data_IF_285486013249
#
_entry.id   IF_285486013249
#
_cell.length_a   1.000
_cell.length_b   1.000
_cell.length_c   1.000
_cell.angle_alpha   90.00
_cell.angle_beta   90.00
_cell.angle_gamma   90.00
#
_symmetry.space_group_name_H-M   'P 1'
#
loop_
_entity.id
_entity.type
_entity.pdbx_description
1 polymer ?
#
# COMPACT_ATOMS: atom_id res chain seq x y z
N UNK A 1 -19.81 3.28 28.37
CA UNK A 1 -20.03 3.60 26.69
C UNK A 1 -19.45 5.03 25.83
N UNK A 2 -19.04 5.99 26.41
CA UNK A 2 -18.36 6.86 25.51
C UNK A 2 -16.95 6.28 25.21
N UNK A 3 -16.27 5.34 25.72
CA UNK A 3 -14.75 4.72 25.26
C UNK A 3 -15.54 4.11 24.23
N UNK A 4 -16.23 3.31 24.19
CA UNK A 4 -16.90 2.43 23.12
C UNK A 4 -17.58 2.93 22.12
N UNK A 5 -17.93 4.09 22.35
CA UNK A 5 -18.67 5.16 20.96
C UNK A 5 -17.36 5.97 20.39
N UNK A 6 -16.94 6.50 21.21
CA UNK A 6 -15.27 6.70 20.77
C UNK A 6 -14.51 5.68 19.51
N UNK A 7 -14.40 4.24 20.62
CA UNK A 7 -13.37 3.57 19.74
C UNK A 7 -14.08 2.90 18.13
N UNK A 8 -15.82 2.99 18.39
CA UNK A 8 -15.93 2.68 17.10
C UNK A 8 -16.60 3.74 15.43
N UNK A 9 -15.96 5.75 16.84
CA UNK A 9 -16.03 6.55 15.45
C UNK A 9 -14.80 5.92 14.84
N UNK A 10 -13.68 5.94 15.60
CA UNK A 10 -11.96 5.72 15.24
C UNK A 10 -11.95 4.70 14.38
N UNK A 11 -12.54 4.12 14.76
CA UNK A 11 -12.82 2.87 13.95
C UNK A 11 -13.08 2.54 12.61
N UNK A 12 -14.42 3.63 12.63
CA UNK A 12 -14.96 3.36 10.89
C UNK A 12 -14.34 4.76 10.81
N UNK A 13 -13.56 6.06 11.11
CA UNK A 13 -12.91 6.93 9.84
C UNK A 13 -11.56 5.92 9.87
N UNK A 14 -10.84 5.40 10.51
CA UNK A 14 -9.94 4.87 10.07
C UNK A 14 -9.95 3.14 9.16
N UNK A 15 -11.47 2.74 9.02
CA UNK A 15 -11.65 1.54 8.08
C UNK A 15 -12.08 1.77 7.12
N UNK A 16 -13.05 3.04 6.83
CA UNK A 16 -13.58 3.64 5.90
C UNK A 16 -12.91 4.06 5.18
N UNK A 17 -11.76 4.88 5.09
CA UNK A 17 -11.06 5.37 4.92
C UNK A 17 -9.92 4.54 3.94
N UNK A 18 -9.64 3.53 4.85
CA UNK A 18 -8.83 2.50 3.75
C UNK A 18 -9.62 1.35 3.01
N UNK A 19 -10.94 1.32 3.46
CA UNK A 19 -11.64 0.71 2.45
C UNK A 19 -12.46 1.49 1.29
N UNK A 20 -12.25 2.85 1.29
CA UNK A 20 -12.62 4.02 0.18
C UNK A 20 -10.94 4.11 -0.40
N UNK A 21 -10.01 4.12 -0.33
CA UNK A 21 -8.83 4.06 -0.46
C UNK A 21 -8.31 2.81 -1.44
N UNK A 22 -8.74 1.88 -1.01
CA UNK A 22 -8.80 -0.06 -1.82
C UNK A 22 -9.67 0.44 -3.08
N UNK A 23 -11.09 0.76 -2.82
CA UNK A 23 -11.99 1.34 -3.69
C UNK A 23 -11.71 2.11 -4.69
N UNK A 24 -10.42 3.16 -4.53
CA UNK A 24 -10.64 4.31 -5.51
C UNK A 24 -9.30 3.79 -6.64
N UNK A 25 -8.21 2.86 -5.72
CA UNK A 25 -7.21 2.05 -6.46
C UNK A 25 -7.63 0.70 -7.25
N UNK A 26 -8.85 0.29 -7.12
CA UNK A 26 -9.82 -0.63 -7.76
C UNK A 26 -10.57 -0.16 -8.81
N UNK A 27 -10.25 1.29 -8.89
CA UNK A 27 -11.05 1.66 -9.95
C UNK A 27 -10.52 1.89 -10.66
N UNK A 28 -9.23 2.04 -10.29
CA UNK A 28 -8.05 2.36 -11.37
C UNK A 28 -7.86 1.36 -12.58
N UNK A 29 -8.05 -0.06 -12.02
CA UNK A 29 -7.90 -1.31 -13.00
C UNK A 29 -8.58 -1.13 -14.13
N UNK A 30 -9.99 -1.32 -14.40
CA UNK A 30 -10.38 -0.83 -15.66
C UNK A 30 -9.85 0.19 -16.75
N UNK A 31 -9.16 1.18 -16.24
CA UNK A 31 -8.75 2.84 -16.21
C UNK A 31 -7.17 2.10 -17.44
N UNK A 32 -6.61 1.25 -16.11
CA UNK A 32 -4.87 0.04 -16.89
C UNK A 32 -5.39 -0.82 -17.45
N UNK A 33 -6.57 -1.45 -17.91
CA UNK A 33 -6.57 -2.81 -18.59
C UNK A 33 -7.45 -1.70 -19.86
N UNK A 34 -7.77 -0.93 -19.87
CA UNK A 34 -8.15 -0.08 -21.05
C UNK A 34 -7.18 0.66 -21.69
N UNK A 35 -6.15 1.49 -21.16
CA UNK A 35 -5.04 2.48 -21.42
C UNK A 35 -3.61 1.09 -21.54
N UNK A 36 -3.41 1.02 -20.92
CA UNK A 36 -2.22 -0.42 -21.11
C UNK A 36 -2.60 -1.66 -22.07
N UNK A 37 -2.56 -1.18 -23.35
CA UNK A 37 -2.61 -1.65 -24.70
C UNK A 37 -2.36 -3.00 -24.84
N UNK A 38 -0.97 -3.76 -23.74
CA UNK A 38 -0.63 -5.17 -23.53
C UNK A 38 -0.71 -5.88 -22.39
N UNK A 39 -1.20 -6.84 -22.05
CA UNK A 39 -1.41 -8.01 -20.73
C UNK A 39 -0.15 -7.83 -20.23
N UNK A 40 1.01 -7.87 -21.31
CA UNK A 40 2.37 -8.17 -20.27
C UNK A 40 2.77 -6.33 -19.59
N UNK A 41 2.67 -5.55 -19.82
CA UNK A 41 2.74 -4.07 -19.64
C UNK A 41 2.08 -4.26 -18.37
N UNK A 42 1.16 -4.47 -18.20
CA UNK A 42 0.48 -4.76 -17.24
C UNK A 42 0.84 -5.97 -16.00
N UNK A 43 1.52 -7.07 -16.48
CA UNK A 43 2.19 -8.00 -15.74
C UNK A 43 3.33 -7.52 -15.14
N UNK A 44 3.67 -6.76 -15.91
CA UNK A 44 5.36 -6.01 -14.59
C UNK A 44 4.87 -5.09 -14.08
N UNK A 45 3.64 -4.26 -14.21
CA UNK A 45 3.47 -3.45 -12.93
C UNK A 45 3.36 -4.37 -12.04
N UNK A 46 2.17 -5.42 -12.17
CA UNK A 46 1.65 -6.07 -11.13
C UNK A 46 3.05 -7.04 -10.00
N UNK A 47 3.79 -7.12 -11.33
CA UNK A 47 5.00 -8.10 -10.38
C UNK A 47 6.38 -7.10 -9.97
N UNK A 48 6.54 -5.58 -10.16
CA UNK A 48 7.23 -4.92 -9.60
C UNK A 48 6.45 -4.03 -7.63
N UNK A 49 4.83 -4.13 -8.21
CA UNK A 49 4.17 -3.65 -7.17
C UNK A 49 4.40 -5.15 -6.25
N UNK A 50 4.60 -5.96 -6.63
CA UNK A 50 4.35 -7.46 -5.58
C UNK A 50 5.79 -7.28 -4.62
N UNK A 51 6.90 -6.86 -5.74
CA UNK A 51 8.72 -6.76 -4.98
C UNK A 51 8.12 -5.53 -4.25
N UNK A 52 7.31 -4.24 -4.61
CA UNK A 52 7.78 -3.35 -4.01
C UNK A 52 6.54 -3.61 -2.24
N UNK A 53 5.78 -4.32 -2.40
CA UNK A 53 5.33 -4.60 -0.93
C UNK A 53 5.76 -5.81 -0.27
N UNK A 54 6.80 -6.30 -0.67
CA UNK A 54 8.36 -7.14 0.00
C UNK A 54 9.08 -5.76 0.79
N UNK A 55 9.46 -5.60 -0.27
CA UNK A 55 10.85 -4.05 0.18
C UNK A 55 9.90 -3.48 1.23
N UNK A 56 8.80 -2.53 0.76
CA UNK A 56 8.18 -2.15 2.55
C UNK A 56 8.34 -2.61 3.32
N UNK A 57 7.75 -3.95 3.33
CA UNK A 57 7.73 -4.54 4.86
C UNK A 57 9.60 -4.72 5.40
N UNK A 58 9.67 -4.62 4.71
CA UNK A 58 11.80 -4.97 4.65
C UNK A 58 12.14 -3.98 5.57
N UNK A 59 11.65 -2.87 4.68
CA UNK A 59 12.18 -1.15 5.18
C UNK A 59 12.08 -0.72 6.39
N UNK A 60 10.93 -0.97 6.81
CA UNK A 60 10.01 -0.70 7.87
C UNK A 60 10.49 -1.67 9.45
N UNK A 61 10.81 -2.68 9.03
CA UNK A 61 11.12 -3.66 9.55
C UNK A 61 10.45 -3.86 10.98
N UNK A 62 9.45 -3.70 11.06
CA UNK A 62 8.12 -3.64 12.44
C UNK A 62 8.27 -2.34 13.31
N UNK A 63 9.06 -1.36 12.61
CA UNK A 63 9.18 0.01 13.47
C UNK A 63 7.95 0.69 14.10
N UNK A 64 6.66 -0.07 13.14
CA UNK A 64 5.94 0.88 13.22
C UNK A 64 5.56 0.40 14.92
N UNK A 65 4.97 -1.10 14.64
CA UNK A 65 4.76 -1.88 15.96
C UNK A 65 5.50 -1.66 17.54
N UNK A 66 6.92 -1.42 17.09
CA UNK A 66 8.02 -1.63 18.11
C UNK A 66 7.55 -0.07 18.79
N UNK A 67 7.31 1.43 17.82
CA UNK A 67 7.09 2.62 18.16
C UNK A 67 6.05 2.63 19.25
N UNK A 68 4.51 1.46 18.71
CA UNK A 68 3.19 1.88 19.43
C UNK A 68 3.79 1.33 20.81
N UNK A 69 4.68 -0.03 21.12
CA UNK A 69 5.11 -0.24 22.30
C UNK A 69 6.05 0.24 23.23
N UNK A 70 6.49 0.96 23.19
CA UNK A 70 7.67 1.55 23.53
C UNK A 70 7.11 2.94 23.71
N UNK A 71 6.61 3.66 22.84
CA UNK A 71 5.68 5.26 23.30
C UNK A 71 5.11 5.07 24.01
N UNK A 72 4.29 3.74 24.22
CA UNK A 72 2.90 3.55 25.48
C UNK A 72 3.24 3.51 27.06
N UNK A 73 5.34 2.72 26.97
CA UNK A 73 5.44 2.52 28.36
C UNK A 73 5.95 3.96 29.34
N UNK A 74 6.05 4.05 30.20
CA UNK A 74 6.22 5.08 31.24
C UNK A 74 7.58 5.89 30.95
N UNK A 75 8.68 4.69 31.19
CA UNK A 75 9.52 4.81 31.28
C UNK A 75 10.66 5.70 30.02
N UNK A 76 10.12 5.60 29.02
CA UNK A 76 10.68 6.23 27.94
C UNK A 76 9.57 7.55 27.36
N UNK A 77 10.12 8.84 27.11
CA UNK A 77 9.51 9.64 26.43
C UNK A 77 8.90 9.87 24.68
N UNK A 78 7.92 9.70 24.44
CA UNK A 78 7.47 8.95 23.52
C UNK A 78 8.03 10.02 22.19
N UNK A 79 8.59 11.06 22.48
CA UNK A 79 9.41 11.95 21.69
C UNK A 79 9.99 11.05 21.02
N UNK A 80 11.28 10.46 22.28
CA UNK A 80 12.38 10.19 21.80
C UNK A 80 12.54 8.79 21.33
N UNK A 81 11.57 8.21 21.85
CA UNK A 81 11.02 6.88 20.48
C UNK A 81 10.94 7.43 19.39
N UNK A 82 10.00 8.15 19.18
CA UNK A 82 10.01 8.78 17.59
C UNK A 82 10.72 9.25 17.04
N UNK A 83 11.79 10.10 17.48
CA UNK A 83 12.57 10.42 16.86
C UNK A 83 13.84 9.48 16.25
N UNK A 84 13.97 8.63 17.36
CA UNK A 84 14.97 7.12 17.63
C UNK A 84 14.32 6.14 16.09
N UNK A 85 13.18 6.51 16.10
CA UNK A 85 12.91 5.29 15.16
C UNK A 85 12.98 6.13 13.68
N UNK A 86 12.42 7.47 13.96
CA UNK A 86 12.66 8.09 12.40
C UNK A 86 13.67 8.52 12.08
N UNK A 87 14.99 8.51 12.87
CA UNK A 87 16.31 8.49 12.15
C UNK A 87 16.68 7.32 11.84
N UNK A 88 16.79 6.43 12.38
CA UNK A 88 16.43 5.04 12.31
C UNK A 88 16.11 4.50 10.75
N UNK A 89 15.06 5.00 10.29
CA UNK A 89 14.18 4.78 8.93
C UNK A 89 14.98 5.86 7.90
N UNK A 90 15.22 7.07 8.42
CA UNK A 90 15.96 7.56 7.13
C UNK A 90 17.07 6.66 6.83
N UNK A 91 17.98 6.44 7.69
CA UNK A 91 19.14 6.09 7.79
C UNK A 91 18.80 4.64 7.02
N UNK A 92 18.57 3.48 6.80
CA UNK A 92 18.12 2.61 6.50
C UNK A 92 17.33 2.75 5.16
N UNK A 93 16.39 3.80 5.06
CA UNK A 93 15.94 4.26 3.79
C UNK A 93 16.82 4.89 2.25
N UNK A 94 17.90 6.03 3.71
CA UNK A 94 18.80 6.25 2.20
C UNK A 94 19.94 5.66 2.07
N UNK A 95 20.45 4.80 2.83
CA UNK A 95 21.26 3.40 2.31
C UNK A 95 20.86 2.67 1.27
N UNK A 96 19.56 2.23 1.67
CA UNK A 96 18.90 1.61 0.44
C UNK A 96 18.60 1.77 -0.69
N UNK A 97 18.63 3.35 -1.07
CA UNK A 97 18.58 4.44 -1.88
C UNK A 97 20.08 4.50 -2.79
N UNK A 98 20.92 4.61 -2.04
CA UNK A 98 22.37 4.71 -2.22
C UNK A 98 22.92 3.28 -3.00
N UNK A 99 22.43 2.09 -2.10
CA UNK A 99 22.24 0.70 -2.76
C UNK A 99 22.09 0.37 -4.03
N UNK A 100 20.42 1.02 -4.34
CA UNK A 100 19.76 0.69 -5.56
C UNK A 100 20.10 1.78 -6.64
N UNK A 101 20.90 2.97 -6.49
CA UNK A 101 21.37 3.68 -7.06
C UNK A 101 22.78 3.41 -8.09
N UNK A 102 23.54 2.51 -6.97
CA UNK A 102 24.74 1.88 -7.75
C UNK A 102 24.05 0.17 -8.46
N UNK A 103 23.47 -0.11 -7.86
CA UNK A 103 23.42 -1.36 -8.66
C UNK A 103 21.92 -1.22 -9.73
N UNK A 104 21.22 -0.39 -9.73
CA UNK A 104 19.91 -0.41 -10.57
C UNK A 104 19.99 -1.25 -11.65
N UNK A 105 20.65 -1.31 -12.37
CA UNK A 105 21.16 -1.80 -14.09
C UNK A 105 21.49 -3.96 -13.40
N UNK A 106 22.04 -3.90 -12.76
CA UNK A 106 21.50 -5.63 -12.77
C UNK A 106 20.51 -6.13 -11.75
N UNK A 107 19.83 -4.86 -10.71
CA UNK A 107 18.25 -5.16 -10.46
C UNK A 107 17.27 -5.48 -11.28
N UNK A 108 17.55 -4.29 -12.73
CA UNK A 108 16.83 -4.17 -13.24
C UNK A 108 16.62 -5.80 -14.32
N UNK A 109 17.83 -6.28 -14.62
CA UNK A 109 18.33 -8.16 -15.18
C UNK A 109 17.52 -8.88 -14.41
N UNK A 110 17.70 -8.66 -12.94
CA UNK A 110 16.84 -9.81 -12.16
C UNK A 110 15.46 -9.88 -12.43
N UNK A 111 15.40 -8.84 -12.21
CA UNK A 111 13.58 -8.76 -12.19
C UNK A 111 12.60 -8.82 -13.99
N UNK A 112 13.39 -8.99 -14.65
CA UNK A 112 13.29 -8.96 -16.38
C UNK A 112 12.58 -7.83 -16.51
N UNK A 113 13.05 -6.72 -16.44
CA UNK A 113 12.73 -5.39 -16.70
C UNK A 113 14.33 -4.34 -17.33
N UNK A 114 14.96 -5.74 -18.13
CA UNK A 114 16.22 -4.83 -18.45
C UNK A 114 16.33 -3.46 -19.25
N UNK A 115 15.04 -3.46 -20.50
CA UNK A 115 14.86 -1.85 -21.02
C UNK A 115 14.76 -0.79 -20.07
N UNK A 116 14.01 -1.05 -18.88
CA UNK A 116 13.51 0.10 -18.06
C UNK A 116 14.24 0.04 -16.77
N UNK A 117 15.72 0.36 -16.14
CA UNK A 117 16.15 0.55 -15.40
C UNK A 117 15.44 1.40 -14.07
N UNK A 118 15.15 2.30 -15.18
CA UNK A 118 14.46 3.52 -14.70
C UNK A 118 12.80 3.15 -13.22
N UNK A 119 12.30 2.42 -14.08
CA UNK A 119 10.77 1.68 -13.51
C UNK A 119 11.83 1.48 -11.86
N UNK A 120 12.39 0.63 -11.61
CA UNK A 120 13.12 -0.15 -10.67
C UNK A 120 13.67 0.93 -9.48
N UNK A 121 14.29 2.07 -10.13
CA UNK A 121 15.00 2.87 -9.33
C UNK A 121 13.20 4.06 -8.67
N UNK A 122 12.54 4.39 -9.51
CA UNK A 122 11.35 4.86 -9.19
C UNK A 122 10.67 4.41 -8.15
N UNK A 123 10.32 2.50 -8.10
CA UNK A 123 9.73 2.55 -7.32
C UNK A 123 10.73 2.26 -6.02
N UNK A 124 11.92 2.05 -6.04
CA UNK A 124 12.96 1.59 -5.13
C UNK A 124 12.93 3.10 -4.28
N UNK A 125 12.29 4.32 -4.67
CA UNK A 125 12.42 5.72 -4.14
C UNK A 125 11.36 5.64 -3.65
N UNK A 126 9.77 5.70 -4.30
CA UNK A 126 8.30 5.59 -3.80
C UNK A 126 9.08 4.54 -2.36
N UNK A 127 9.48 3.36 -2.16
CA UNK A 127 9.08 2.85 -1.06
C UNK A 127 9.91 2.92 0.01
N UNK A 128 11.22 3.67 -0.21
CA UNK A 128 12.13 4.25 0.73
C UNK A 128 11.75 5.63 1.13
N UNK A 129 10.44 6.45 0.51
CA UNK A 129 9.52 7.45 0.78
C UNK A 129 8.55 7.13 1.69
N UNK A 130 8.22 5.69 1.44
CA UNK A 130 6.62 5.43 2.05
C UNK A 130 7.42 4.90 3.48
N UNK A 131 8.68 3.74 3.54
CA UNK A 131 9.11 3.09 4.58
C UNK A 131 9.56 4.43 5.78
N UNK A 132 10.36 5.49 5.42
CA UNK A 132 10.15 6.42 6.21
C UNK A 132 9.45 7.45 6.24
N UNK A 133 8.22 7.38 5.62
CA UNK A 133 6.57 8.33 6.28
C UNK A 133 6.23 6.92 7.37
N UNK A 134 6.24 6.18 7.44
CA UNK A 134 5.21 4.78 8.20
C UNK A 134 5.39 5.39 9.60
N UNK A 135 6.40 6.03 10.08
CA UNK A 135 6.76 5.91 11.38
C UNK A 135 5.67 7.86 11.71
N UNK A 136 6.08 8.86 10.82
CA UNK A 136 5.13 9.83 11.01
C UNK A 136 3.92 9.63 10.82
N UNK A 137 3.25 8.55 10.05
CA UNK A 137 1.62 7.99 9.67
C UNK A 137 1.70 7.83 11.29
N UNK A 138 2.50 6.41 12.02
CA UNK A 138 1.88 6.02 13.71
C UNK A 138 1.98 7.13 14.87
N UNK A 139 2.91 8.10 14.69
CA UNK A 139 2.76 9.14 15.02
C UNK A 139 1.50 9.78 15.32
N UNK A 140 0.84 10.26 13.97
CA UNK A 140 -0.58 10.83 14.04
C UNK A 140 -1.23 10.03 14.23
N UNK A 141 -1.42 8.49 14.42
CA UNK A 141 -2.06 7.91 15.18
C UNK A 141 -2.15 7.68 16.59
N UNK A 142 -0.53 7.66 16.94
CA UNK A 142 -0.63 7.46 18.33
C UNK A 142 -1.11 8.94 19.09
N UNK A 143 -0.84 10.19 18.33
CA UNK A 143 -1.47 11.50 19.09
C UNK A 143 -2.99 11.87 18.72
N UNK A 144 -3.39 10.36 18.13
CA UNK A 144 -4.73 10.93 18.15
C UNK A 144 -5.54 11.26 16.97
N UNK A 145 -4.90 11.62 15.98
CA UNK A 145 -5.28 12.63 14.86
C UNK A 145 -5.83 11.85 13.74
N UNK A 146 -7.31 11.36 13.56
CA UNK A 146 -7.48 10.40 12.69
C UNK A 146 -7.79 11.14 11.20
N UNK A 147 -8.47 12.58 11.39
CA UNK A 147 -8.80 12.93 10.17
C UNK A 147 -7.62 13.61 8.97
N UNK A 148 -6.42 13.86 10.32
CA UNK A 148 -5.01 14.25 9.10
C UNK A 148 -4.48 13.07 8.74
N UNK A 149 -4.82 11.89 9.34
CA UNK A 149 -4.15 10.20 8.89
C UNK A 149 -5.42 10.35 7.61
N UNK A 150 -6.59 10.18 7.71
CA UNK A 150 -7.35 9.86 6.52
C UNK A 150 -7.44 10.94 5.51
N UNK A 151 -7.29 12.16 5.98
CA UNK A 151 -7.14 13.30 4.69
C UNK A 151 -5.70 13.05 4.10
N UNK A 152 -4.76 12.82 4.22
CA UNK A 152 -3.17 12.71 4.01
C UNK A 152 -3.18 11.50 2.91
N UNK A 153 -3.88 10.03 3.53
CA UNK A 153 -4.00 8.73 2.86
C UNK A 153 -5.17 9.32 1.92
N UNK A 154 -6.12 9.73 1.71
CA UNK A 154 -6.77 10.37 0.88
C UNK A 154 -6.57 10.95 -0.37
N UNK A 155 -4.87 11.94 0.02
CA UNK A 155 -4.49 12.93 -1.00
C UNK A 155 -3.55 12.07 -1.49
N UNK A 156 -3.07 10.89 -1.07
CA UNK A 156 -1.77 10.47 -2.12
C UNK A 156 -2.51 9.77 -2.52
N UNK A 157 -3.76 8.91 -2.77
CA UNK A 157 -4.60 8.26 -3.22
C UNK A 157 -5.16 9.11 -4.26
N UNK A 158 -5.51 10.08 -4.30
CA UNK A 158 -6.04 11.14 -4.82
C UNK A 158 -4.87 12.16 -6.11
N UNK A 159 -3.68 12.06 -5.45
CA UNK A 159 -2.59 12.82 -5.98
C UNK A 159 -2.29 11.61 -7.37
N UNK A 160 -2.29 10.57 -6.84
CA UNK A 160 -1.83 9.39 -7.57
C UNK A 160 -2.76 9.10 -8.66
N UNK A 161 -4.23 9.14 -8.60
CA UNK A 161 -5.81 8.77 -9.64
C UNK A 161 -5.01 10.23 -10.67
N UNK A 162 -4.86 11.39 -9.96
CA UNK A 162 -4.78 12.53 -11.04
C UNK A 162 -3.69 12.44 -11.76
N UNK A 163 -2.64 12.38 -11.23
CA UNK A 163 -1.49 12.13 -12.51
C UNK A 163 -1.31 10.65 -13.05
N UNK A 164 -2.36 9.85 -12.65
CA UNK A 164 -2.31 8.67 -13.40
C UNK A 164 -3.41 8.96 -14.44
N UNK A 165 -4.14 9.63 -14.61
CA UNK A 165 -5.48 9.91 -15.69
C UNK A 165 -4.76 10.75 -16.58
N UNK A 166 -4.21 12.02 -16.13
CA UNK A 166 -3.62 13.47 -16.43
C UNK A 166 -2.29 12.65 -17.58
N UNK A 167 -1.76 11.71 -17.43
CA UNK A 167 -0.64 11.10 -17.93
C UNK A 167 -1.23 9.96 -19.06
N UNK A 168 -2.33 9.25 -18.41
CA UNK A 168 -2.64 7.96 -19.50
C UNK A 168 -3.15 8.21 -20.44
N UNK A 169 -4.25 9.70 -20.22
CA UNK A 169 -5.64 10.23 -20.85
C UNK A 169 -5.13 11.47 -21.14
N UNK A 170 -5.02 12.51 -20.61
CA UNK A 170 -5.04 13.82 -21.47
C UNK A 170 -3.64 14.15 -21.69
N UNK A 171 -2.91 13.80 -21.49
CA UNK A 171 -1.38 13.72 -22.10
C UNK A 171 -1.52 13.34 -23.64
N UNK A 172 -2.25 12.40 -24.19
CA UNK A 172 -1.78 11.50 -25.33
C UNK A 172 -3.39 12.64 -26.11
N UNK A 173 -3.79 13.12 -25.67
CA UNK A 173 -4.95 14.05 -26.04
C UNK A 173 -4.52 14.81 -26.35
N UNK A 174 -3.66 15.69 -26.03
CA UNK A 174 -3.20 17.30 -26.05
C UNK A 174 -2.18 16.90 -26.97
N UNK A 175 -1.64 16.17 -27.06
CA UNK A 175 -0.17 15.25 -27.89
C UNK A 175 -1.11 15.56 -29.58
N UNK A 176 -1.85 14.74 -29.54
CA UNK A 176 -2.79 15.15 -31.16
C UNK A 176 -3.57 16.48 -31.33
N UNK A 177 -3.48 17.59 -30.65
CA UNK A 177 -3.86 18.95 -31.35
C UNK A 177 -2.11 19.46 -31.15
N UNK A 178 -1.70 19.67 -29.83
CA UNK A 178 -0.24 20.54 -29.62
C UNK A 178 0.50 20.14 -28.84
N UNK A 179 1.47 19.07 -29.90
CA UNK A 179 2.53 17.95 -29.61
C UNK A 179 3.94 18.85 -28.98
N UNK A 180 3.82 20.27 -29.05
CA UNK A 180 5.20 21.15 -28.95
C UNK A 180 4.84 21.58 -27.31
N UNK A 181 3.49 21.65 -26.90
CA UNK A 181 3.36 21.79 -25.14
C UNK A 181 3.48 20.67 -24.32
N UNK A 182 3.92 19.99 -25.07
CA UNK A 182 4.24 18.36 -24.46
C UNK A 182 5.19 17.60 -24.68
N UNK A 183 6.24 17.73 -25.76
CA UNK A 183 7.11 17.13 -26.10
C UNK A 183 8.41 17.36 -25.26
N UNK A 184 8.68 17.87 -24.27
CA UNK A 184 9.65 18.00 -23.21
C UNK A 184 9.66 17.21 -22.22
N UNK A 185 8.54 16.56 -21.91
CA UNK A 185 8.29 15.48 -20.43
C UNK A 185 7.32 14.53 -20.96
N UNK A 186 6.51 14.04 -22.26
CA UNK A 186 5.69 13.60 -22.03
C UNK A 186 6.37 12.77 -23.42
N UNK A 187 6.81 11.14 -24.04
CA UNK A 187 6.73 10.01 -24.29
C UNK A 187 5.89 9.17 -24.42
N UNK A 188 4.47 9.18 -25.71
CA UNK A 188 4.02 8.28 -25.76
C UNK A 188 4.18 6.69 -25.34
N UNK A 189 5.51 5.91 -25.78
CA UNK A 189 5.77 4.79 -26.07
C UNK A 189 5.87 4.24 -23.88
N UNK A 190 6.15 5.69 -23.40
CA UNK A 190 6.64 5.66 -21.50
C UNK A 190 5.16 5.16 -20.86
N UNK A 191 4.52 4.31 -21.22
CA UNK A 191 3.03 4.51 -20.72
C UNK A 191 2.98 3.82 -19.41
N UNK A 192 3.80 2.65 -18.74
CA UNK A 192 3.94 2.37 -17.72
C UNK A 192 4.55 2.69 -16.33
N UNK A 193 5.80 3.61 -17.43
CA UNK A 193 6.71 4.72 -16.53
C UNK A 193 5.70 5.91 -15.83
N UNK A 194 4.41 6.26 -16.70
CA UNK A 194 3.38 7.07 -15.74
C UNK A 194 3.03 6.97 -14.93
N UNK A 195 2.68 5.80 -15.13
CA UNK A 195 2.54 5.06 -13.71
C UNK A 195 3.02 5.47 -11.90
N UNK A 196 4.29 4.76 -12.62
CA UNK A 196 5.30 4.93 -11.50
C UNK A 196 5.57 6.14 -10.69
N UNK A 197 6.00 7.16 -12.12
CA UNK A 197 5.86 8.43 -12.07
C UNK A 197 4.84 9.61 -11.37
N UNK A 198 3.50 9.11 -11.49
CA UNK A 198 2.20 9.12 -10.74
C UNK A 198 2.34 8.79 -8.91
N UNK A 199 2.75 7.70 -8.82
CA UNK A 199 2.60 6.84 -7.27
C UNK A 199 4.46 7.88 -6.74
N UNK A 200 5.78 8.28 -7.64
CA UNK A 200 6.51 8.89 -6.72
C UNK A 200 5.95 10.05 -6.82
N UNK A 201 5.02 10.77 -6.93
CA UNK A 201 4.81 12.42 -7.36
C UNK A 201 3.64 12.26 -5.86
N UNK A 202 2.85 11.01 -5.87
CA UNK A 202 2.30 11.22 -4.59
C UNK A 202 2.80 10.29 -3.21
N UNK A 203 3.79 10.08 -3.17
CA UNK A 203 4.58 10.07 -2.25
C UNK A 203 5.40 11.16 -1.54
N UNK A 204 6.39 11.68 -2.73
CA UNK A 204 6.55 13.05 -2.50
C UNK A 204 5.57 13.89 -1.85
N UNK A 205 4.41 14.17 -2.25
CA UNK A 205 3.70 15.29 -2.21
C UNK A 205 3.18 14.62 -0.26
N UNK A 206 2.79 13.30 -0.18
CA UNK A 206 2.67 12.86 0.62
C UNK A 206 3.26 13.50 2.21
N UNK A 207 4.82 12.34 1.24
CA UNK A 207 6.21 13.72 2.43
C UNK A 207 6.12 14.90 2.71
N UNK A 208 5.95 16.06 1.81
CA UNK A 208 5.63 17.27 2.10
C UNK A 208 5.13 18.18 2.79
N UNK A 209 3.97 17.30 2.68
CA UNK A 209 2.53 17.32 3.84
C UNK A 209 3.04 17.39 5.02
N UNK A 210 3.33 16.08 5.16
CA UNK A 210 3.59 15.38 6.47
C UNK A 210 4.96 16.18 7.57
N UNK A 211 5.82 16.44 6.29
CA UNK A 211 6.93 17.26 7.14
C UNK A 211 6.99 18.27 8.35
N UNK A 212 6.04 19.29 7.92
CA UNK A 212 5.64 20.00 9.19
C UNK A 212 5.07 19.28 10.61
N UNK A 213 4.60 18.20 10.37
CA UNK A 213 4.40 17.34 11.45
C UNK A 213 5.47 16.80 12.10
N UNK A 214 5.99 16.61 11.40
CA UNK A 214 7.33 15.41 11.57
C UNK A 214 8.78 16.25 12.30
N UNK A 215 8.58 17.39 12.10
CA UNK A 215 9.85 18.19 12.43
C UNK A 215 9.50 19.56 13.27
N UNK A 216 8.46 19.72 13.76
CA UNK A 216 8.78 19.95 15.22
C UNK A 216 8.77 19.19 16.48
N UNK A 217 9.65 18.42 16.58
CA UNK A 217 9.80 17.35 17.78
C UNK A 217 11.62 17.77 17.68
N UNK A 218 12.21 18.04 19.28
CA UNK A 218 13.41 17.78 19.76
C UNK A 218 14.08 16.56 18.89
N UNK A 219 14.94 16.36 18.23
CA UNK A 219 15.35 15.47 17.50
C UNK A 219 16.62 14.86 18.76
N UNK A 220 16.30 13.42 19.02
CA UNK A 220 17.22 13.23 20.23
C UNK A 220 16.77 11.96 19.57
N UNK A 221 18.35 11.27 19.69
CA UNK A 221 19.03 9.58 19.58
C UNK A 221 19.62 8.76 20.60
N UNK A 222 18.83 7.82 21.12
CA UNK A 222 19.49 6.99 21.93
C UNK A 222 19.56 5.87 21.25
N UNK A 223 20.77 5.30 21.08
CA UNK A 223 21.56 3.94 20.79
C UNK A 223 20.85 3.26 21.52
N UNK A 224 20.58 2.70 23.02
CA UNK A 224 19.83 1.67 24.08
C UNK A 224 18.50 1.40 23.36
N UNK A 225 18.01 2.62 23.74
CA UNK A 225 16.68 2.33 22.80
C UNK A 225 16.09 1.82 21.47
N UNK A 226 17.30 2.36 20.75
CA UNK A 226 17.30 1.83 19.25
C UNK A 226 17.48 0.18 18.94
N UNK A 227 18.48 0.05 20.01
CA UNK A 227 18.58 -2.03 20.18
C UNK A 227 17.16 -2.29 20.48
N UNK A 228 16.95 -2.17 21.77
CA UNK A 228 15.52 -2.87 22.30
C UNK A 228 14.32 -2.68 21.00
N UNK A 229 14.52 -1.40 20.56
CA UNK A 229 13.16 -1.28 19.26
C UNK A 229 13.78 -2.40 18.38
N UNK A 230 15.18 -2.68 17.51
CA UNK A 230 15.32 -3.87 17.08
C UNK A 230 14.95 -5.33 17.21
N UNK A 231 15.67 -5.21 18.25
CA UNK A 231 15.54 -6.73 19.16
C UNK A 231 13.61 -7.03 19.30
N UNK A 232 13.09 -5.90 19.64
CA UNK A 232 11.64 -6.48 19.26
C UNK A 232 11.30 -6.46 18.26
N UNK A 233 11.71 -5.39 17.55
CA UNK A 233 10.77 -5.98 15.68
C UNK A 233 11.52 -6.45 15.33
N UNK A 234 12.43 -7.17 15.22
CA UNK A 234 13.21 -8.40 14.67
C UNK A 234 11.98 -9.73 14.26
N UNK A 235 11.29 -10.09 15.24
CA UNK A 235 10.35 -11.67 15.16
C UNK A 235 9.15 -10.96 14.15
N UNK A 236 8.75 -9.96 14.42
CA UNK A 236 8.02 -9.13 13.47
C UNK A 236 7.90 -8.54 12.26
N UNK A 237 9.76 -8.34 12.19
CA UNK A 237 9.77 -8.58 10.49
C UNK A 237 9.80 -9.79 10.00
N UNK A 238 10.32 -10.69 10.44
CA UNK A 238 9.91 -12.45 9.65
C UNK A 238 8.26 -12.79 9.80
N UNK A 239 7.66 -12.31 10.93
CA UNK A 239 6.00 -12.06 10.41
C UNK A 239 5.36 -11.40 9.73
N UNK A 240 6.18 -10.46 9.11
CA UNK A 240 5.54 -9.55 8.43
C UNK A 240 5.98 -9.69 6.74
N UNK A 241 7.17 -10.61 6.97
CA UNK A 241 8.04 -10.82 5.54
C UNK A 241 6.79 -12.32 5.16
N UNK A 242 6.58 -13.23 5.98
CA UNK A 242 5.64 -14.40 6.04
C UNK A 242 4.27 -14.02 5.48
N UNK A 243 3.78 -12.74 5.96
CA UNK A 243 2.74 -12.06 5.63
C UNK A 243 2.42 -11.42 4.48
N UNK A 244 3.59 -11.10 4.39
CA UNK A 244 3.40 -10.19 2.71
C UNK A 244 3.89 -11.14 1.53
N UNK A 245 5.14 -12.07 1.89
CA UNK A 245 4.46 -13.53 0.95
C UNK A 245 3.98 -14.33 0.68
N UNK A 246 2.95 -14.44 1.46
CA UNK A 246 1.17 -15.13 1.52
C UNK A 246 0.77 -14.73 0.37
N UNK A 247 0.58 -13.22 0.42
CA UNK A 247 0.09 -12.07 -0.21
C UNK A 247 0.17 -11.96 -2.11
N UNK A 248 1.39 -12.39 -1.94
CA UNK A 248 2.62 -11.60 -2.91
C UNK A 248 3.62 -12.32 -4.08
N UNK A 249 3.32 -13.49 -3.16
CA UNK A 249 4.75 -14.85 -3.61
C UNK A 249 4.10 -15.31 -5.06
N UNK A 250 2.50 -15.48 -5.21
CA UNK A 250 2.23 -15.77 -6.68
C UNK A 250 2.38 -14.79 -7.67
N UNK A 251 2.22 -13.59 -7.43
CA UNK A 251 3.09 -12.76 -8.48
C UNK A 251 4.50 -12.64 -8.61
N UNK A 252 5.40 -12.67 -7.79
CA UNK A 252 6.81 -13.09 -8.17
C UNK A 252 6.69 -14.44 -8.69
N UNK A 253 6.30 -15.56 -7.86
CA UNK A 253 6.22 -17.01 -9.05
C UNK A 253 6.36 -16.66 -10.49
N UNK A 254 4.88 -16.82 -10.75
CA UNK A 254 4.60 -17.09 -11.91
C UNK A 254 5.72 -16.73 -13.20
N UNK A 255 5.89 -15.60 -13.42
CA UNK A 255 6.64 -15.37 -14.34
C UNK A 255 7.97 -16.54 -14.75
N UNK A 256 8.23 -16.90 -13.39
CA UNK A 256 9.43 -17.57 -13.21
C UNK A 256 9.53 -19.16 -13.90
N UNK A 257 8.02 -19.70 -13.64
CA UNK A 257 7.32 -21.04 -13.74
C UNK A 257 6.93 -21.37 -15.50
N UNK A 258 6.97 -20.70 -16.26
CA UNK A 258 7.16 -20.16 -17.62
C UNK A 258 8.49 -20.38 -18.41
N UNK A 259 8.60 -21.10 -19.58
CA UNK A 259 10.20 -20.92 -19.87
C UNK A 259 10.58 -19.48 -20.33
N UNK A 260 9.53 -19.26 -21.15
CA UNK A 260 10.07 -17.24 -21.02
C UNK A 260 9.75 -16.58 -20.30
N UNK A 261 10.06 -15.68 -20.07
CA UNK A 261 9.94 -14.57 -19.17
C UNK A 261 8.43 -13.78 -19.63
N UNK A 262 8.75 -12.97 -20.93
CA UNK A 262 7.18 -12.47 -21.57
C UNK A 262 6.23 -13.37 -21.72
N UNK A 263 6.05 -14.35 -21.44
CA UNK A 263 5.20 -15.65 -22.01
C UNK A 263 4.19 -15.33 -20.25
N UNK A 264 5.42 -15.54 -19.43
CA UNK A 264 5.28 -15.12 -17.92
C UNK A 264 4.50 -14.08 -17.31
N UNK A 265 5.12 -12.76 -18.09
CA UNK A 265 4.43 -11.61 -17.12
C UNK A 265 2.92 -11.32 -18.09
N UNK A 266 2.97 -11.94 -19.48
CA UNK A 266 1.16 -11.84 -19.73
C UNK A 266 0.70 -12.69 -19.24
N UNK A 267 1.23 -13.87 -18.97
CA UNK A 267 0.11 -14.63 -17.94
C UNK A 267 -0.17 -14.28 -16.74
N UNK A 268 0.77 -13.79 -15.84
CA UNK A 268 0.89 -12.72 -14.58
C UNK A 268 -0.24 -11.63 -14.87
N UNK A 269 -0.01 -10.81 -16.23
CA UNK A 269 -1.14 -10.08 -16.04
C UNK A 269 -2.53 -10.17 -16.74
N UNK A 270 -3.07 -11.48 -17.03
CA UNK A 270 -4.31 -12.30 -16.84
C UNK A 270 -4.67 -12.55 -15.42
N UNK A 271 -3.59 -13.09 -14.49
CA UNK A 271 -4.17 -13.38 -13.36
C UNK A 271 -4.05 -12.46 -12.44
N UNK A 272 -2.98 -11.28 -12.49
CA UNK A 272 -3.55 -10.15 -11.59
C UNK A 272 -4.39 -9.07 -12.03
N UNK A 273 -5.60 -9.45 -13.04
CA UNK A 273 -6.40 -8.82 -13.45
C UNK A 273 -7.84 -9.63 -12.94
N UNK A 274 -7.58 -11.12 -13.20
CA UNK A 274 -8.44 -11.83 -12.22
C UNK A 274 -8.69 -12.24 -10.97
N UNK A 275 -7.28 -11.98 -10.44
CA UNK A 275 -7.28 -11.54 -8.84
C UNK A 275 -7.95 -10.61 -8.41
N UNK A 276 -7.86 -8.71 -8.92
CA UNK A 276 -8.91 -7.93 -8.76
C UNK A 276 -10.12 -8.17 -8.80
N UNK A 277 -10.97 -8.91 -9.06
CA UNK A 277 -12.34 -9.64 -9.07
C UNK A 277 -12.33 -9.57 -7.57
N UNK A 278 -11.95 -10.85 -7.29
CA UNK A 278 -11.74 -11.13 -5.67
C UNK A 278 -11.24 -10.36 -5.12
N UNK A 279 -10.82 -9.08 -5.19
CA UNK A 279 -10.68 -7.32 -4.19
C UNK A 279 -12.03 -7.08 -4.24
N UNK A 280 -13.00 -7.43 -4.69
CA UNK A 280 -14.43 -6.75 -4.48
C UNK A 280 -14.98 -7.54 -2.97
N UNK A 281 -15.02 -8.91 -3.22
CA UNK A 281 -14.93 -10.31 -1.98
C UNK A 281 -14.19 -9.63 -0.96
N UNK A 282 -13.19 -9.62 -1.09
CA UNK A 282 -12.07 -9.57 0.28
C UNK A 282 -12.52 -8.18 1.06
N UNK A 283 -12.40 -6.91 0.26
CA UNK A 283 -13.32 -5.57 0.53
C UNK A 283 -14.58 -6.00 1.73
N UNK A 284 -15.45 -6.64 1.05
CA UNK A 284 -16.64 -6.92 1.92
C UNK A 284 -16.33 -7.45 3.26
N UNK A 285 -15.25 -8.26 3.28
CA UNK A 285 -14.95 -9.54 4.21
C UNK A 285 -14.46 -8.32 4.88
N UNK A 286 -13.49 -7.67 4.64
CA UNK A 286 -12.89 -6.27 5.44
C UNK A 286 -13.87 -5.45 6.01
N UNK A 287 -15.28 -5.14 5.84
CA UNK A 287 -15.76 -4.05 5.91
C UNK A 287 -16.78 -4.96 6.96
N UNK A 288 -16.95 -6.23 7.12
CA UNK A 288 -17.70 -7.09 7.64
C UNK A 288 -16.82 -7.18 9.01
N UNK A 289 -15.43 -7.65 9.02
CA UNK A 289 -14.42 -7.88 10.08
C UNK A 289 -14.45 -6.34 10.77
N UNK A 290 -14.44 -5.51 10.50
CA UNK A 290 -14.34 -3.87 11.02
C UNK A 290 -15.67 -3.72 11.76
N UNK A 291 -16.96 -4.24 11.88
CA UNK A 291 -18.04 -3.90 12.22
C UNK A 291 -18.58 -4.87 12.99
N UNK A 292 -17.88 -6.27 12.98
CA UNK A 292 -18.02 -7.56 13.43
C UNK A 292 -17.26 -7.88 14.70
N UNK A 293 -15.83 -7.73 14.55
CA UNK A 293 -14.79 -7.05 15.45
C UNK A 293 -15.50 -6.23 17.07
N UNK A 294 -15.82 -5.09 16.94
CA UNK A 294 -16.22 -4.05 17.75
C UNK A 294 -17.86 -5.34 18.17
N UNK A 295 -18.26 -6.31 17.64
CA UNK A 295 -19.65 -6.75 18.16
C UNK A 295 -19.14 -7.78 18.86
N UNK A 296 -18.22 -8.89 18.46
CA UNK A 296 -17.83 -9.34 19.41
C UNK A 296 -17.23 -9.07 20.66
N UNK A 297 -16.10 -8.08 21.08
CA UNK A 297 -15.87 -7.52 22.19
C UNK A 297 -17.18 -6.85 22.79
N UNK A 298 -18.17 -6.17 22.28
CA UNK A 298 -19.32 -5.77 23.16
C UNK A 298 -20.22 -6.89 23.73
N UNK A 299 -20.28 -8.34 23.34
CA UNK A 299 -20.99 -9.70 23.35
C UNK A 299 -20.31 -10.59 24.45
N UNK A 300 -18.69 -10.08 24.52
CA UNK A 300 -18.07 -11.24 25.60
C UNK A 300 -18.70 -11.95 26.39
N UNK A 301 -19.39 -10.40 27.03
CA UNK A 301 -19.70 -10.69 29.10
C UNK A 301 -21.22 -11.10 28.48
N UNK A 302 -22.23 -11.14 27.25
CA UNK A 302 -22.96 -11.63 27.68
C UNK A 302 -23.31 -13.52 27.71
N UNK A 303 -23.86 -13.93 28.27
CA UNK A 303 -24.40 -15.39 28.99
C UNK A 303 -24.85 -15.89 27.38
N UNK A 304 -25.71 -15.04 26.72
CA UNK A 304 -26.66 -15.72 25.20
C UNK A 304 -25.77 -15.29 24.16
N UNK A 305 -24.39 -15.47 23.93
CA UNK A 305 -23.71 -14.30 22.98
C UNK A 305 -23.89 -15.05 21.51
N UNK A 306 -24.01 -16.48 21.95
CA UNK A 306 -23.79 -17.69 20.65
C UNK A 306 -25.06 -17.75 19.80
N UNK A 307 -26.23 -17.22 20.02
CA UNK A 307 -27.51 -16.57 18.81
C UNK A 307 -26.58 -15.70 17.96
N UNK A 308 -26.36 -14.95 18.80
CA UNK A 308 -25.83 -13.45 18.35
C UNK A 308 -24.46 -13.48 17.45
N UNK A 309 -23.64 -14.40 17.58
CA UNK A 309 -23.04 -14.85 16.31
C UNK A 309 -23.78 -15.80 15.40
N UNK A 310 -24.44 -17.02 15.66
CA UNK A 310 -24.66 -17.08 14.84
C UNK A 310 -25.44 -16.82 13.55
N UNK A 311 -26.69 -15.51 14.13
CA UNK A 311 -27.32 -14.44 13.27
C UNK A 311 -25.83 -13.69 12.38
N UNK A 312 -25.19 -13.05 12.95
CA UNK A 312 -24.07 -12.09 12.13
C UNK A 312 -22.89 -13.15 11.08
N UNK A 313 -22.62 -14.58 11.89
CA UNK A 313 -22.32 -15.70 10.79
C UNK A 313 -23.45 -15.97 9.40
N UNK A 314 -24.31 -15.88 9.88
CA UNK A 314 -25.72 -15.90 8.83
C UNK A 314 -25.60 -15.51 7.43
N UNK A 315 -25.95 -13.73 8.33
CA UNK A 315 -25.85 -12.69 7.43
C UNK A 315 -24.82 -12.59 6.46
N UNK A 316 -23.39 -12.79 7.32
CA UNK A 316 -22.25 -12.51 6.17
C UNK A 316 -21.88 -13.26 5.15
N UNK A 317 -22.17 -14.91 5.45
CA UNK A 317 -22.89 -15.84 4.62
C UNK A 317 -23.37 -15.74 3.65
N UNK A 318 -24.28 -15.52 3.83
CA UNK A 318 -25.74 -14.82 2.75
C UNK A 318 -25.51 -13.99 1.82
N UNK A 319 -24.81 -12.48 2.54
CA UNK A 319 -24.41 -11.42 1.91
C UNK A 319 -23.23 -11.64 0.47
N UNK A 320 -22.26 -12.87 1.40
CA UNK A 320 -21.34 -13.00 0.56
C UNK A 320 -21.48 -13.73 -0.50
N UNK A 321 -22.64 -14.96 -0.41
CA UNK A 321 -22.42 -15.55 -1.76
C UNK A 321 -23.25 -14.75 -2.56
N UNK A 322 -24.23 -13.46 -2.28
CA UNK A 322 -24.93 -12.29 -2.75
C UNK A 322 -23.94 -11.89 -3.62
N UNK A 323 -23.01 -11.48 -2.96
CA UNK A 323 -21.57 -11.36 -3.80
C UNK A 323 -20.76 -11.72 -4.31
N UNK A 324 -20.33 -12.46 -4.37
CA UNK A 324 -20.06 -13.61 -5.53
C UNK A 324 -20.70 -13.97 -6.30
N UNK A 325 -22.03 -14.38 -6.54
CA UNK A 325 -22.94 -14.56 -7.59
C UNK A 325 -23.27 -13.59 -8.20
N UNK A 326 -23.01 -12.03 -7.63
CA UNK A 326 -23.29 -11.52 -8.71
C UNK A 326 -22.17 -10.38 -9.76
N UNK A 327 -21.10 -10.68 -8.74
CA UNK A 327 -19.51 -10.61 -9.33
C UNK A 327 -19.28 -11.62 -10.77
N UNK A 328 -19.87 -12.85 -10.59
CA UNK A 328 -19.82 -13.69 -10.98
C UNK A 328 -20.72 -13.76 -12.41
N UNK A 329 -22.06 -13.39 -12.06
CA UNK A 329 -22.87 -13.04 -13.71
C UNK A 329 -22.39 -11.82 -14.00
N UNK A 330 -22.20 -11.04 -13.57
CA UNK A 330 -21.74 -9.67 -14.08
C UNK A 330 -19.88 -9.72 -14.45
N UNK A 331 -19.48 -10.79 -14.55
CA UNK A 331 -18.28 -11.52 -15.24
C UNK A 331 -17.98 -10.47 -16.76
N UNK A 332 -18.99 -10.24 -17.62
CA UNK A 332 -18.57 -10.01 -18.73
C UNK A 332 -18.87 -8.72 -19.11
N UNK A 333 -19.04 -7.79 -17.86
CA UNK A 333 -19.17 -6.39 -17.77
C UNK A 333 -17.63 -6.36 -17.26
N UNK A 334 -17.12 -6.94 -16.30
CA UNK A 334 -16.31 -6.76 -15.91
C UNK A 334 -14.78 -7.39 -15.91
N UNK A 335 -14.86 -8.13 -17.10
CA UNK A 335 -13.81 -8.61 -17.25
C UNK A 335 -13.31 -7.57 -18.59
N UNK A 336 -13.41 -6.19 -18.91
CA UNK A 336 -12.93 -5.16 -19.92
C UNK A 336 -11.50 -4.80 -19.45
#
# INVERSE_FOLDING_TARGET
MAEMKRLAKETAIYGVSSILGRFLNWLLVPFYTYTLGSPQEYGVVAKVYAWTALLLVILTYGMETGFFRFANKSEHKPESVYTTSLISLLTTSLLFMVGVTIWVNPMAIGLGVPAHPEFVWMMCLTVAIDAFSAIPFAWLRFTKRPIMFAGLRLLMIGVTIVFTVFFLWVCPMIHKVAPEQIAWFYNPDYRVGYVFVANVISSVVGLLVLLPSTLNLRWTFSWPLLKQLLAYSWPLLVLGIAGIMNQSLDKILIPYLYPNMEVGDEQLGIYAACFKLGLVMMMFTQAFRYAFEPFVFSKYKDTDSKQSYAEGMKYYLLFSWLVFLGVMYYLDILKV
#
